data_IF_057459550535
#
_entry.id   IF_057459550535
#
_cell.length_a   1.000
_cell.length_b   1.000
_cell.length_c   1.000
_cell.angle_alpha   90.00
_cell.angle_beta   90.00
_cell.angle_gamma   90.00
#
_symmetry.space_group_name_H-M   'P 1'
#
loop_
_entity.id
_entity.type
_entity.pdbx_description
1 polymer ?
#
# COMPACT_ATOMS: atom_id res chain seq x y z
N UNK A 1 -10.10 4.53 -0.22
CA UNK A 1 -10.21 3.09 0.41
C UNK A 1 -8.86 2.83 0.61
N UNK A 2 -8.19 2.69 1.93
CA UNK A 2 -7.05 1.72 2.26
C UNK A 2 -6.77 0.58 1.76
N UNK A 3 -5.91 0.31 0.82
CA UNK A 3 -5.30 -1.00 0.52
C UNK A 3 -3.88 -1.16 1.20
N UNK A 4 -3.62 -2.69 1.47
CA UNK A 4 -2.38 -2.81 1.72
C UNK A 4 -1.66 -3.33 0.43
N UNK A 5 -0.82 -3.00 -0.62
CA UNK A 5 -0.29 -3.63 -0.73
C UNK A 5 0.21 -5.54 -0.77
N UNK A 6 -0.21 -6.99 -1.34
CA UNK A 6 0.26 -8.11 -1.30
C UNK A 6 1.13 -8.45 -2.75
N UNK A 7 1.69 -7.47 -3.06
CA UNK A 7 2.54 -7.53 -3.96
C UNK A 7 3.34 -6.23 -4.49
N UNK A 8 4.92 -6.23 -5.07
CA UNK A 8 5.15 -5.18 -5.56
C UNK A 8 4.74 -4.28 -7.10
N UNK A 9 4.48 -3.49 -6.69
CA UNK A 9 3.84 -2.31 -8.21
C UNK A 9 5.29 -1.29 -8.62
N UNK A 10 4.63 -1.01 -9.64
CA UNK A 10 6.11 0.42 -9.81
C UNK A 10 5.94 1.46 -9.12
N UNK A 11 4.48 1.87 -8.08
CA UNK A 11 4.29 2.49 -7.60
C UNK A 11 4.34 2.00 -5.68
N UNK A 12 3.90 1.13 -5.61
CA UNK A 12 3.95 0.63 -4.10
C UNK A 12 4.90 -0.44 -3.57
N UNK A 13 5.43 -1.12 -2.46
CA UNK A 13 6.06 -1.84 -2.04
C UNK A 13 4.77 -3.01 -1.41
N UNK A 14 5.23 -4.31 -1.49
CA UNK A 14 4.48 -4.84 -0.29
C UNK A 14 4.36 -4.40 1.10
N UNK A 15 3.11 -4.48 1.65
CA UNK A 15 2.79 -4.29 3.50
C UNK A 15 2.53 -2.58 2.75
N UNK A 16 3.15 -2.01 1.31
CA UNK A 16 2.23 -0.40 1.92
C UNK A 16 1.12 -0.23 2.07
N UNK A 17 0.66 0.83 2.40
CA UNK A 17 -0.86 1.11 2.42
C UNK A 17 -0.60 2.73 2.00
N UNK A 18 -1.92 2.42 0.88
CA UNK A 18 -2.12 3.38 0.54
C UNK A 18 -3.52 3.80 0.00
N UNK A 19 -4.40 4.81 0.24
CA UNK A 19 -5.43 5.12 -0.28
C UNK A 19 -5.59 5.18 -1.21
N UNK A 20 -6.68 4.76 -1.65
CA UNK A 20 -6.67 4.18 -3.56
C UNK A 20 -8.29 4.52 -3.48
N UNK A 21 -8.84 4.90 -4.78
CA UNK A 21 -10.33 5.27 -5.23
C UNK A 21 -10.97 4.10 -4.76
N UNK A 22 -11.90 3.84 -4.77
CA UNK A 22 -13.09 2.35 -3.98
C UNK A 22 -12.97 1.58 -5.19
N UNK A 23 -13.03 1.87 -6.81
CA UNK A 23 -13.11 1.29 -7.74
C UNK A 23 -11.71 1.16 -7.89
N UNK A 24 -10.79 1.46 -7.91
CA UNK A 24 -9.51 0.62 -7.82
C UNK A 24 -8.84 0.10 -7.09
N UNK A 25 -9.36 0.11 -5.31
CA UNK A 25 -9.39 -0.87 -4.77
C UNK A 25 -9.55 -2.41 -4.82
N UNK A 26 -11.17 -1.82 -5.21
CA UNK A 26 -11.89 -3.49 -5.64
C UNK A 26 -11.19 -4.32 -6.59
N UNK A 27 -10.66 -3.15 -7.48
CA UNK A 27 -9.81 -4.14 -8.90
C UNK A 27 -8.85 -5.16 -8.24
N UNK A 28 -7.90 -4.10 -7.21
CA UNK A 28 -6.78 -4.63 -6.94
C UNK A 28 -6.78 -5.70 -5.64
N UNK A 29 -8.19 -5.46 -5.44
CA UNK A 29 -7.99 -6.72 -4.44
C UNK A 29 -8.60 -8.06 -5.08
N UNK A 30 -9.80 -7.78 -5.93
CA UNK A 30 -10.10 -8.64 -6.98
C UNK A 30 -9.21 -9.62 -7.54
N UNK A 31 -7.69 -9.06 -7.92
CA UNK A 31 -6.91 -9.43 -8.75
C UNK A 31 -5.32 -10.37 -7.82
N UNK A 32 -5.85 -9.94 -6.24
CA UNK A 32 -5.33 -10.50 -5.76
C UNK A 32 -3.93 -10.07 -5.60
N UNK A 33 -3.76 -8.41 -5.96
CA UNK A 33 -2.28 -7.57 -5.82
C UNK A 33 -2.83 -6.46 -4.24
N UNK A 34 -3.63 -6.59 -3.55
CA UNK A 34 -3.67 -5.89 -2.76
C UNK A 34 -5.11 -6.62 -1.51
N UNK A 35 -5.16 -6.14 -0.62
CA UNK A 35 -6.24 -6.46 0.77
C UNK A 35 -6.78 -5.05 1.18
N UNK A 36 -8.13 -5.45 1.45
CA UNK A 36 -8.80 -4.38 2.07
C UNK A 36 -8.08 -3.87 3.04
N UNK A 37 -7.54 -2.55 3.84
CA UNK A 37 -6.83 -2.44 4.96
C UNK A 37 -7.51 -1.78 5.56
N UNK A 38 -8.32 -2.70 6.57
CA UNK A 38 -9.23 -2.03 8.10
C UNK A 38 -8.15 -1.31 8.74
N UNK A 39 -8.67 -0.14 9.70
CA UNK A 39 -7.59 1.06 10.57
C UNK A 39 -8.16 0.08 11.26
N UNK A 40 -7.76 -0.97 12.05
CA UNK A 40 -7.34 -1.40 13.43
C UNK A 40 -6.68 -0.57 13.86
N UNK A 41 -6.97 0.41 15.21
CA UNK A 41 -6.44 1.49 15.45
C UNK A 41 -5.20 0.72 16.12
N UNK A 42 -3.94 0.64 15.71
CA UNK A 42 -2.39 0.13 16.47
C UNK A 42 -1.10 0.66 14.97
N UNK A 43 -0.37 1.24 15.45
CA UNK A 43 0.79 1.60 15.65
C UNK A 43 1.35 2.37 13.97
N UNK A 44 1.32 3.30 13.89
CA UNK A 44 1.94 4.14 12.88
C UNK A 44 3.13 3.16 11.89
N UNK A 45 2.46 3.04 10.76
CA UNK A 45 4.22 2.35 9.66
C UNK A 45 5.12 3.29 9.53
N UNK A 46 6.34 2.88 10.24
CA UNK A 46 7.59 3.77 10.43
C UNK A 46 7.80 3.94 8.98
N UNK A 47 8.42 5.22 8.37
CA UNK A 47 8.88 5.66 7.06
C UNK A 47 9.67 4.51 6.70
N UNK A 48 9.86 3.71 5.80
CA UNK A 48 11.10 3.02 5.31
C UNK A 48 11.29 3.91 4.49
N UNK A 49 12.74 4.58 4.58
CA UNK A 49 14.35 4.72 4.37
C UNK A 49 14.55 4.89 3.07
N UNK A 50 14.87 6.09 2.64
CA UNK A 50 15.80 6.42 2.05
C UNK A 50 16.17 6.32 0.44
N UNK A 51 16.07 6.53 -0.21
CA UNK A 51 17.10 6.49 -1.83
C UNK A 51 17.48 8.08 -2.04
N UNK A 52 18.93 8.38 -0.86
CA UNK A 52 20.01 9.29 -1.61
C UNK A 52 20.98 8.58 -2.15
N UNK A 53 22.02 9.28 -3.24
CA UNK A 53 22.37 10.31 -3.23
C UNK A 53 22.27 11.32 -4.14
N UNK A 54 22.70 12.52 -3.51
CA UNK A 54 22.73 13.49 -4.41
C UNK A 54 24.61 13.89 -4.46
N UNK A 55 25.01 13.93 -5.72
CA UNK A 55 26.52 14.00 -6.21
C UNK A 55 26.67 15.60 -5.89
#
# INVERSE_FOLDING_TARGET
MKIEYLKQMHDANVGDIKDVPDLAANVLIKIGVAKPYEEQKKAPAKPKKEVKPIE
#
